data_IF_727595150018
#
_entry.id   IF_727595150018
#
_cell.length_a   1.000
_cell.length_b   1.000
_cell.length_c   1.000
_cell.angle_alpha   90.00
_cell.angle_beta   90.00
_cell.angle_gamma   90.00
#
_symmetry.space_group_name_H-M   'P 1'
#
loop_
_entity.id
_entity.type
_entity.pdbx_description
1 polymer ?
#
# COMPACT_ATOMS: atom_id res chain seq x y z
N UNK A 1 9.65 -0.79 1.72
CA UNK A 1 9.20 -0.63 0.11
C UNK A 1 8.54 -1.74 0.20
N UNK A 2 7.38 -1.40 -0.44
CA UNK A 2 6.04 -2.24 -1.36
C UNK A 2 6.63 -2.77 -2.39
N UNK A 3 6.45 -3.88 -2.65
CA UNK A 3 7.37 -4.09 -4.16
C UNK A 3 6.68 -5.17 -4.83
N UNK A 4 6.99 -4.87 -6.45
CA UNK A 4 6.50 -5.94 -7.12
C UNK A 4 6.78 -6.97 -7.03
N UNK A 5 6.95 -8.21 -7.16
CA UNK A 5 7.27 -9.80 -7.96
C UNK A 5 7.52 -9.48 -8.98
N UNK A 6 7.08 -8.80 -10.12
CA UNK A 6 7.13 -8.89 -11.25
C UNK A 6 9.01 -7.87 -11.48
N UNK A 7 9.15 -7.05 -10.57
CA UNK A 7 9.92 -6.05 -10.37
C UNK A 7 11.05 -6.74 -9.62
N UNK A 8 10.68 -7.20 -8.72
CA UNK A 8 11.74 -8.17 -8.09
C UNK A 8 12.63 -8.98 -9.01
N UNK A 9 11.50 -9.82 -9.75
CA UNK A 9 12.04 -10.95 -10.89
C UNK A 9 13.32 -9.95 -12.32
N UNK A 10 12.60 -9.12 -12.61
CA UNK A 10 13.09 -8.66 -13.52
C UNK A 10 14.49 -7.67 -12.98
N UNK A 11 14.83 -7.07 -12.19
CA UNK A 11 15.66 -6.16 -11.43
C UNK A 11 16.06 -6.60 -10.02
N UNK A 12 16.41 -7.75 -9.48
CA UNK A 12 16.85 -8.27 -8.17
C UNK A 12 17.57 -7.44 -7.88
N UNK A 13 18.99 -7.23 -8.82
CA UNK A 13 20.41 -6.37 -8.50
C UNK A 13 19.32 -4.97 -7.37
N UNK A 14 18.45 -4.29 -7.88
CA UNK A 14 17.72 -2.84 -7.30
C UNK A 14 17.04 -3.56 -6.36
N UNK A 15 16.78 -4.22 -6.00
CA UNK A 15 15.74 -5.05 -4.49
C UNK A 15 16.70 -5.45 -3.69
N UNK A 16 18.12 -6.16 -3.94
CA UNK A 16 18.90 -6.19 -3.11
C UNK A 16 19.43 -4.99 -2.52
N UNK A 17 20.32 -3.91 -3.58
CA UNK A 17 20.71 -2.26 -3.42
C UNK A 17 19.78 -1.96 -2.50
N UNK A 18 18.06 -2.40 -2.25
CA UNK A 18 17.11 -1.79 -1.20
C UNK A 18 17.45 -2.59 -0.16
N UNK A 19 17.30 -3.71 0.50
CA UNK A 19 17.48 -4.67 1.22
C UNK A 19 18.92 -4.41 1.70
N UNK A 20 20.11 -3.92 1.51
CA UNK A 20 21.19 -3.87 1.63
C UNK A 20 21.74 -2.39 2.03
N UNK A 21 20.64 -1.84 1.72
CA UNK A 21 20.44 -0.41 2.35
C UNK A 21 19.47 -0.50 3.66
N UNK A 22 19.10 -1.07 4.47
CA UNK A 22 18.68 -1.54 5.22
C UNK A 22 17.04 -1.30 5.58
N UNK A 23 16.71 -1.20 4.13
CA UNK A 23 14.96 -1.35 4.24
C UNK A 23 14.50 -2.04 4.09
N UNK A 24 13.02 -1.94 5.14
CA UNK A 24 12.33 -2.94 5.06
C UNK A 24 11.56 -3.43 3.58
N UNK A 25 11.03 -4.69 3.35
CA UNK A 25 11.14 -5.07 1.95
C UNK A 25 9.69 -5.74 2.04
N UNK A 26 8.49 -5.37 1.62
CA UNK A 26 7.13 -6.37 1.48
C UNK A 26 6.91 -6.06 0.13
N UNK A 27 5.85 -6.93 -0.03
CA UNK A 27 4.95 -7.05 -0.93
C UNK A 27 3.88 -6.47 -1.31
N UNK A 28 3.64 -5.97 -2.87
CA UNK A 28 2.82 -5.40 -3.54
C UNK A 28 1.92 -5.92 -4.86
N UNK A 29 1.94 -7.48 -3.83
CA UNK A 29 1.41 -8.62 -5.40
C UNK A 29 2.89 -8.52 -6.24
N UNK A 30 2.25 -9.53 -7.38
CA UNK A 30 3.33 -9.75 -8.30
C UNK A 30 2.71 -8.64 -9.54
N UNK A 31 1.65 -8.91 -10.03
CA UNK A 31 1.57 -8.15 -11.40
C UNK A 31 0.61 -6.81 -11.19
N UNK A 32 0.69 -6.02 -9.95
CA UNK A 32 -0.25 -4.60 -9.46
C UNK A 32 -1.61 -5.08 -9.87
N UNK A 33 -2.26 -6.25 -9.51
CA UNK A 33 -3.90 -6.45 -9.93
C UNK A 33 -4.43 -6.02 -8.81
N UNK A 34 -6.19 -5.48 -9.16
CA UNK A 34 -7.26 -5.01 -7.91
C UNK A 34 -7.43 -5.79 -7.40
N UNK A 35 -7.17 -6.58 -5.93
CA UNK A 35 -7.57 -7.41 -5.03
C UNK A 35 -9.18 -8.07 -5.60
N UNK A 36 -9.83 -7.11 -5.08
CA UNK A 36 -11.72 -7.30 -5.66
C UNK A 36 -11.76 -7.72 -7.52
N UNK A 37 -11.10 -7.77 -7.94
CA UNK A 37 -11.22 -8.21 -9.63
C UNK A 37 -10.69 -9.81 -9.40
N UNK A 38 -9.91 -10.19 -8.56
CA UNK A 38 -9.50 -11.67 -7.96
C UNK A 38 -10.29 -13.22 -7.61
N UNK A 39 -10.64 -13.71 -7.87
CA UNK A 39 -10.78 -14.68 -7.19
C UNK A 39 -9.61 -14.95 -5.92
N UNK A 40 -10.05 -16.17 -4.88
CA UNK A 40 -9.59 -16.07 -3.91
C UNK A 40 -8.05 -16.95 -4.60
N UNK A 41 -8.35 -18.50 -4.90
CA UNK A 41 -7.15 -18.66 -5.85
C UNK A 41 -5.94 -18.01 -6.92
N UNK A 42 -6.38 -17.01 -7.76
CA UNK A 42 -5.33 -15.99 -8.20
C UNK A 42 -5.01 -14.93 -7.23
N UNK A 43 -5.68 -14.42 -6.53
CA UNK A 43 -4.83 -13.57 -5.55
C UNK A 43 -3.84 -14.73 -4.72
N UNK A 44 -4.16 -15.64 -4.17
CA UNK A 44 -3.42 -16.90 -3.69
C UNK A 44 -2.26 -16.42 -4.27
N UNK A 45 -2.23 -16.64 -5.33
CA UNK A 45 -1.09 -17.37 -6.56
C UNK A 45 -0.24 -15.86 -6.55
N UNK A 46 -1.06 -14.80 -6.76
CA UNK A 46 -0.34 -13.27 -6.91
C UNK A 46 0.57 -13.16 -5.91
N UNK A 47 0.27 -13.38 -4.71
CA UNK A 47 0.77 -12.77 -3.29
C UNK A 47 2.05 -13.60 -3.38
N UNK A 48 2.17 -15.23 -3.13
CA UNK A 48 3.11 -16.32 -3.21
C UNK A 48 3.69 -15.90 -4.15
N UNK A 49 3.66 -15.94 -5.28
CA UNK A 49 4.49 -15.56 -6.40
C UNK A 49 5.68 -14.33 -6.63
N UNK A 50 5.08 -13.07 -5.68
CA UNK A 50 5.62 -12.10 -5.37
C UNK A 50 6.11 -12.25 -3.87
N UNK A 51 6.02 -12.87 -3.34
CA UNK A 51 6.94 -13.15 -1.86
C UNK A 51 8.40 -14.04 -2.38
N UNK A 52 7.45 -15.18 -2.87
CA UNK A 52 9.12 -16.18 -3.37
C UNK A 52 10.10 -14.96 -4.36
N UNK A 53 9.58 -14.20 -5.33
CA UNK A 53 10.25 -13.29 -6.39
C UNK A 53 11.16 -12.47 -5.39
N UNK A 54 10.94 -11.64 -4.14
CA UNK A 54 11.20 -11.10 -3.41
C UNK A 54 12.28 -11.56 -2.59
N UNK A 55 11.78 -12.89 -2.36
CA UNK A 55 12.77 -13.84 -1.33
C UNK A 55 14.29 -14.31 -1.98
N UNK A 56 13.97 -14.77 -3.57
CA UNK A 56 15.03 -15.34 -4.05
C UNK A 56 15.66 -14.07 -4.09
N UNK A 57 15.37 -13.10 -4.51
CA UNK A 57 16.23 -11.68 -5.14
C UNK A 57 16.94 -11.40 -3.88
N UNK A 58 16.60 -11.41 -2.87
CA UNK A 58 17.37 -10.84 -1.20
C UNK A 58 17.27 -11.77 -0.22
N UNK A 59 17.29 -13.40 -0.25
CA UNK A 59 17.03 -13.91 0.99
C UNK A 59 16.39 -13.43 2.14
N UNK A 60 15.63 -12.46 1.85
CA UNK A 60 14.63 -11.86 2.62
C UNK A 60 13.06 -12.48 2.79
N UNK A 61 12.89 -12.83 4.35
CA UNK A 61 11.41 -13.34 4.55
C UNK A 61 10.12 -11.91 4.75
N UNK A 62 9.32 -12.43 3.74
CA UNK A 62 8.59 -11.39 3.39
C UNK A 62 6.95 -11.54 4.27
N UNK A 63 7.32 -10.37 5.24
CA UNK A 63 5.66 -10.62 5.65
C UNK A 63 4.95 -9.52 6.03
N UNK A 64 4.98 -8.68 5.78
CA UNK A 64 4.31 -7.49 4.75
C UNK A 64 3.73 -7.26 3.78
N UNK A 65 2.49 -6.80 3.42
CA UNK A 65 1.62 -6.64 2.48
C UNK A 65 1.13 -5.48 2.60
N UNK A 66 0.82 -4.85 1.37
CA UNK A 66 0.02 -3.74 0.83
C UNK A 66 -0.50 -3.90 -0.15
N UNK A 67 -2.00 -3.99 -0.75
CA UNK A 67 -2.56 -4.14 -2.06
C UNK A 67 -2.46 -2.94 -3.22
N UNK A 68 -2.60 -3.53 -4.04
CA UNK A 68 -2.35 -2.19 -5.08
C UNK A 68 -3.32 -1.56 -5.10
N UNK A 69 -3.46 -0.07 -4.88
CA UNK A 69 -4.39 0.91 -5.31
C UNK A 69 -5.32 0.51 -3.50
N UNK A 70 -4.97 0.32 -2.44
CA UNK A 70 -5.58 0.19 -1.53
C UNK A 70 -6.89 -0.49 -1.72
N UNK A 71 -6.45 -1.61 -2.37
CA UNK A 71 -7.96 -2.23 -2.83
C UNK A 71 -8.45 -3.69 -2.32
N UNK A 72 -8.35 -3.87 -0.92
CA UNK A 72 -8.70 -4.57 0.24
C UNK A 72 -10.11 -3.97 0.76
N UNK A 73 -11.20 -3.83 0.72
CA UNK A 73 -12.35 -3.26 0.49
C UNK A 73 -13.59 -4.14 1.41
N UNK A 74 -13.98 -3.41 2.08
CA UNK A 74 -15.31 -4.20 2.32
C UNK A 74 -15.97 -5.84 1.92
N UNK A 75 -15.67 -5.57 0.33
CA UNK A 75 -16.17 -7.14 -0.46
C UNK A 75 -14.94 -7.71 -0.34
N UNK A 76 -13.89 -7.11 -0.22
CA UNK A 76 -12.65 -8.15 -0.53
C UNK A 76 -11.37 -8.27 0.68
N UNK A 77 -12.77 -8.42 1.79
CA UNK A 77 -11.83 -8.60 3.23
C UNK A 77 -11.46 -9.76 3.82
N UNK A 78 -11.99 -10.81 3.07
CA UNK A 78 -11.53 -12.60 2.65
C UNK A 78 -10.09 -12.69 2.34
N UNK A 79 -9.65 -11.38 1.80
CA UNK A 79 -7.69 -11.31 1.52
C UNK A 79 -6.77 -11.17 2.85
N UNK A 80 -7.46 -10.55 3.63
CA UNK A 80 -6.58 -10.64 5.04
C UNK A 80 -6.25 -12.21 5.60
N UNK A 81 -7.37 -13.03 5.44
CA UNK A 81 -7.13 -14.61 5.99
C UNK A 81 -6.54 -14.94 4.76
N UNK A 82 -6.15 -15.01 3.72
CA UNK A 82 -5.50 -15.41 2.85
C UNK A 82 -4.19 -14.90 2.99
N UNK A 83 -3.91 -13.84 3.33
CA UNK A 83 -2.70 -13.04 4.08
C UNK A 83 -2.20 -14.03 5.51
N UNK A 84 -3.07 -14.37 5.67
CA UNK A 84 -2.51 -14.57 7.62
C UNK A 84 -2.04 -16.29 7.21
N UNK A 85 -3.16 -17.18 6.20
CA UNK A 85 -2.58 -18.49 5.71
C UNK A 85 -1.14 -18.31 4.60
N UNK A 86 -0.85 -17.97 4.10
CA UNK A 86 0.70 -17.52 3.79
C UNK A 86 1.30 -16.58 4.14
N UNK A 87 1.32 -16.97 5.30
CA UNK A 87 2.08 -16.12 6.82
C UNK A 87 2.73 -14.59 6.51
N UNK A 88 1.56 -13.83 5.84
CA UNK A 88 1.84 -12.51 6.04
C UNK A 88 0.95 -12.03 8.05
N UNK A 89 2.15 -11.08 8.77
CA UNK A 89 1.91 -10.99 9.48
C UNK A 89 1.20 -9.20 10.17
N UNK A 90 1.83 -8.45 8.49
CA UNK A 90 1.36 -7.25 8.47
C UNK A 90 0.74 -6.97 7.45
N UNK A 91 -0.64 -5.92 7.68
CA UNK A 91 -1.23 -5.08 6.01
C UNK A 91 -1.28 -3.89 6.38
N UNK A 92 -0.97 -3.41 5.18
CA UNK A 92 -1.40 -1.79 5.14
C UNK A 92 -2.28 -1.56 3.59
N UNK A 93 -3.41 -2.06 3.81
CA UNK A 93 -4.14 -2.02 2.45
C UNK A 93 -5.83 -1.43 2.58
N UNK A 94 -6.03 -1.52 4.22
CA UNK A 94 -7.53 -0.75 4.87
C UNK A 94 -7.28 0.52 4.75
N UNK A 95 -7.86 1.71 4.25
CA UNK A 95 -8.33 2.84 4.18
C UNK A 95 -9.60 3.35 5.02
N UNK A 96 -9.10 4.38 6.03
CA UNK A 96 -10.38 4.39 6.60
C UNK A 96 -10.94 5.89 5.83
N UNK A 97 -11.35 5.78 4.96
CA UNK A 97 -11.72 6.57 4.16
C UNK A 97 -12.86 6.19 3.05
N UNK A 98 -13.86 7.28 2.40
CA UNK A 98 -14.72 6.78 1.18
C UNK A 98 -13.79 7.36 -0.09
N UNK A 99 -13.76 6.63 -0.87
CA UNK A 99 -13.31 7.11 -1.91
C UNK A 99 -14.11 5.85 -3.24
N UNK A 100 -14.10 6.17 -4.30
CA UNK A 100 -14.84 5.40 -5.63
C UNK A 100 -14.20 4.02 -6.30
N UNK A 101 -13.09 4.44 -5.74
CA UNK A 101 -12.26 2.74 -6.17
C UNK A 101 -11.13 2.03 -4.88
N UNK A 102 -11.49 2.51 -3.53
CA UNK A 102 -11.36 1.83 -2.36
C UNK A 102 -11.66 2.52 -1.16
N UNK A 103 -11.26 2.07 -0.39
CA UNK A 103 -11.67 2.27 1.46
C UNK A 103 -12.62 2.05 2.07
N UNK A 104 -12.41 1.57 3.25
CA UNK A 104 -13.50 1.03 4.09
C UNK A 104 -13.87 2.28 5.42
N UNK A 105 -14.88 2.90 5.05
CA UNK A 105 -14.90 4.40 5.42
C UNK A 105 -15.44 4.03 7.10
N UNK A 106 -15.62 3.20 7.88
CA UNK A 106 -15.48 2.74 9.26
C UNK A 106 -14.46 2.02 9.75
N UNK A 107 -13.09 1.68 8.91
CA UNK A 107 -12.06 0.85 9.88
C UNK A 107 -12.01 1.74 10.74
N UNK A 108 -10.42 1.35 11.58
CA UNK A 108 -9.77 2.22 12.66
C UNK A 108 -8.84 2.79 11.65
N UNK A 109 -8.86 4.10 12.18
CA UNK A 109 -7.28 5.15 11.54
C UNK A 109 -6.08 4.13 12.33
N UNK A 110 -6.27 3.90 13.13
CA UNK A 110 -5.19 3.58 14.39
C UNK A 110 -4.30 1.78 13.78
N UNK A 111 -3.62 1.97 14.31
CA UNK A 111 -2.54 0.41 14.08
C UNK A 111 -3.08 -0.40 15.16
N UNK A 112 -3.94 -1.60 14.26
CA UNK A 112 -4.60 -2.43 15.35
C UNK A 112 -4.19 -3.69 14.62
N UNK A 113 -4.63 -5.19 16.04
CA UNK A 113 -5.01 -6.11 15.51
C UNK A 113 -6.16 -6.65 14.62
N UNK A 114 -5.99 -7.76 13.91
CA UNK A 114 -7.32 -8.37 13.16
C UNK A 114 -7.38 -9.48 13.27
N UNK A 115 -8.15 -10.05 13.55
CA UNK A 115 -7.93 -11.61 13.90
C UNK A 115 -8.95 -12.30 12.28
N UNK A 116 -8.32 -13.17 12.01
CA UNK A 116 -8.81 -13.70 10.64
C UNK A 116 -8.90 -15.27 11.15
N UNK A 117 -9.92 -16.40 10.37
CA UNK A 117 -9.83 -17.30 10.38
C UNK A 117 -8.85 -18.03 10.79
N UNK A 118 -7.53 -18.09 10.16
CA UNK A 118 -5.86 -18.35 9.38
C UNK A 118 -4.89 -17.80 10.79
N UNK A 119 -5.59 -17.24 11.41
CA UNK A 119 -4.49 -16.01 12.54
C UNK A 119 -4.63 -14.56 12.50
N UNK A 120 -4.08 -14.09 13.12
CA UNK A 120 -4.17 -12.26 13.47
C UNK A 120 -3.43 -11.83 12.06
N UNK A 121 -3.37 -10.44 12.07
CA UNK A 121 -2.42 -9.28 11.09
C UNK A 121 -2.69 -8.34 11.70
N UNK A 122 -1.55 -7.93 11.70
CA UNK A 122 -1.72 -6.28 11.88
C UNK A 122 -1.57 -5.58 11.38
N UNK A 123 -3.20 -4.93 11.16
CA UNK A 123 -3.21 -3.55 10.01
C UNK A 123 -2.41 -2.30 10.22
N UNK A 124 -1.93 -1.57 9.42
CA UNK A 124 -1.06 -0.17 9.48
C UNK A 124 -1.96 0.61 8.69
N UNK A 125 -3.14 1.31 9.02
CA UNK A 125 -3.84 1.79 8.32
C UNK A 125 -3.30 3.65 7.41
N UNK A 126 -3.55 3.47 6.25
CA UNK A 126 -2.72 4.79 5.52
C UNK A 126 -3.46 5.85 6.30
N UNK A 127 -2.68 7.23 6.87
CA UNK A 127 -3.14 8.05 7.34
C UNK A 127 -3.73 8.91 6.11
N UNK A 128 -4.61 9.55 6.75
CA UNK A 128 -5.71 10.82 5.87
C UNK A 128 -5.52 12.19 7.16
N UNK A 129 -6.00 13.20 6.74
CA UNK A 129 -6.34 14.57 7.16
C UNK A 129 -7.70 14.97 7.94
N UNK A 130 -8.26 14.68 9.03
CA UNK A 130 -9.43 14.77 9.35
C UNK A 130 -10.01 16.35 9.10
N UNK A 131 -11.09 16.69 7.87
CA UNK A 131 -11.25 18.27 7.80
C UNK A 131 -12.34 18.07 8.25
N UNK A 132 -12.89 19.22 8.64
CA UNK A 132 -14.68 19.43 9.33
C UNK A 132 -15.83 18.59 8.17
N UNK A 133 -15.36 18.64 6.43
CA UNK A 133 -16.04 18.05 5.77
C UNK A 133 -15.68 16.93 5.28
N UNK A 134 -14.22 16.47 4.71
CA UNK A 134 -13.73 15.16 4.54
C UNK A 134 -12.64 14.57 5.37
N UNK A 135 -12.69 13.61 5.06
CA UNK A 135 -11.53 12.47 5.18
C UNK A 135 -10.32 12.54 3.82
N UNK A 136 -9.21 13.66 4.19
CA UNK A 136 -8.11 13.10 2.93
C UNK A 136 -7.19 12.67 2.73
N UNK A 137 -6.40 12.05 2.06
CA UNK A 137 -5.49 11.08 2.09
C UNK A 137 -4.12 12.29 2.22
N UNK A 138 -3.18 11.54 2.86
CA UNK A 138 -2.28 12.17 3.27
C UNK A 138 -1.10 11.21 2.38
N UNK A 139 -0.23 11.77 1.10
CA UNK A 139 0.40 10.95 0.41
C UNK A 139 -0.23 10.89 -1.27
N UNK A 140 0.90 10.29 -1.84
CA UNK A 140 0.60 9.32 -3.69
C UNK A 140 0.33 11.22 -4.19
N UNK A 141 -0.54 10.87 -4.84
CA UNK A 141 -1.16 11.52 -5.60
C UNK A 141 -1.63 13.16 -4.86
N UNK A 142 -1.97 13.28 -3.90
CA UNK A 142 -2.43 14.30 -2.93
C UNK A 142 -1.22 14.89 -2.81
N UNK A 143 -0.13 14.31 -2.49
CA UNK A 143 0.91 15.20 -2.12
C UNK A 143 1.74 15.97 -3.24
N UNK A 144 1.50 15.90 -4.50
CA UNK A 144 1.72 16.11 -5.42
C UNK A 144 0.66 17.69 -5.64
N UNK A 145 -0.79 17.53 -5.66
CA UNK A 145 -1.98 18.23 -5.61
C UNK A 145 -1.93 19.43 -4.61
N UNK A 146 -1.24 19.49 -3.08
CA UNK A 146 -1.39 19.63 -2.53
C UNK A 146 0.14 20.68 -2.14
N UNK A 147 0.31 21.88 -1.70
CA UNK A 147 1.18 22.46 -1.31
C UNK A 147 1.81 22.14 0.16
N UNK A 148 3.02 21.99 -0.32
CA UNK A 148 3.94 21.84 0.98
C UNK A 148 3.27 21.52 2.50
N UNK A 149 3.23 23.11 2.82
CA UNK A 149 2.27 23.42 4.40
C UNK A 149 1.09 22.50 4.01
N UNK A 150 0.13 22.35 3.39
CA UNK A 150 -0.71 21.90 3.66
C UNK A 150 -0.26 19.80 4.21
N UNK A 151 0.18 19.56 3.62
CA UNK A 151 0.91 18.20 3.97
C UNK A 151 1.69 18.50 5.00
N UNK A 152 2.43 19.03 5.91
CA UNK A 152 2.61 19.35 6.58
C UNK A 152 1.87 19.60 7.78
N UNK A 153 0.81 19.93 7.63
CA UNK A 153 -0.05 20.84 8.62
C UNK A 153 -0.73 19.30 8.65
N UNK A 154 -1.11 18.33 7.23
CA UNK A 154 -1.94 17.25 7.94
C UNK A 154 -1.22 16.24 8.68
N UNK A 155 -0.16 16.20 8.27
CA UNK A 155 0.54 15.07 9.18
C UNK A 155 1.12 15.66 10.60
N UNK A 156 1.53 16.77 10.95
CA UNK A 156 0.86 17.47 12.14
C UNK A 156 -0.39 16.88 12.92
N UNK A 157 -1.40 17.25 12.13
CA UNK A 157 -2.74 16.99 12.83
C UNK A 157 -3.23 15.35 13.12
N UNK A 158 -2.10 14.41 12.20
CA UNK A 158 -2.39 13.28 12.66
C UNK A 158 -1.67 12.73 13.50
N UNK A 159 -0.27 13.44 13.74
CA UNK A 159 0.23 13.56 15.22
C UNK A 159 -0.19 14.10 16.44
N UNK A 160 -1.01 14.83 16.61
CA UNK A 160 -1.30 15.47 17.83
C UNK A 160 -2.34 14.92 18.36
N UNK A 161 -3.46 13.89 17.22
CA UNK A 161 -4.62 13.31 17.61
C UNK A 161 -3.55 11.51 18.17
N UNK A 162 -2.04 11.34 18.35
CA UNK A 162 -1.56 10.34 19.27
C UNK A 162 -1.60 9.02 18.21
N UNK A 163 -1.88 9.22 17.05
CA UNK A 163 -1.48 8.57 15.53
C UNK A 163 -0.20 8.48 15.31
N UNK A 164 0.56 7.48 14.65
CA UNK A 164 1.47 7.59 13.80
C UNK A 164 1.21 8.06 12.31
N UNK A 165 2.12 8.74 11.47
CA UNK A 165 1.40 8.96 10.30
C UNK A 165 2.04 8.40 9.48
N UNK A 166 1.03 7.40 8.86
CA UNK A 166 1.82 6.57 7.48
C UNK A 166 1.47 7.45 6.52
N UNK A 167 2.82 7.97 5.73
CA UNK A 167 2.62 8.69 4.75
C UNK A 167 3.43 7.64 3.43
N UNK A 168 2.84 7.83 2.29
CA UNK A 168 3.39 6.91 1.30
C UNK A 168 3.54 7.92 0.08
N UNK A 169 4.46 7.18 -0.65
CA UNK A 169 5.03 7.94 -1.68
C UNK A 169 5.46 6.88 -2.75
N UNK A 170 5.01 7.10 -3.99
CA UNK A 170 5.85 6.22 -5.48
C UNK A 170 6.92 7.45 -5.73
N UNK A 171 7.92 6.34 -6.26
CA UNK A 171 8.96 6.75 -7.37
C UNK A 171 9.22 8.28 -7.87
N UNK A 172 7.87 8.05 -8.53
CA UNK A 172 7.63 9.13 -9.66
C UNK A 172 6.90 10.30 -8.98
N UNK A 173 6.83 10.36 -7.74
CA UNK A 173 6.13 11.55 -7.31
C UNK A 173 7.31 12.36 -6.79
N UNK A 174 8.97 11.64 -6.57
CA UNK A 174 10.28 12.32 -6.69
C UNK A 174 10.95 12.61 -7.87
N UNK A 175 10.50 11.66 -8.51
CA UNK A 175 11.35 11.87 -9.92
C UNK A 175 11.10 13.16 -11.54
N UNK A 176 11.68 13.83 -11.26
CA UNK A 176 11.42 15.24 -12.03
C UNK A 176 11.51 14.42 -13.49
N UNK A 177 12.38 13.63 -13.87
CA UNK A 177 12.62 13.55 -14.99
C UNK A 177 11.62 12.03 -15.57
N UNK A 178 10.78 11.95 -14.37
CA UNK A 178 9.65 10.81 -14.78
C UNK A 178 9.37 11.13 -16.09
N UNK A 179 9.10 9.45 -17.31
CA UNK A 179 8.44 9.66 -18.57
C UNK A 179 7.00 10.27 -19.04
N UNK A 180 6.81 11.40 -19.44
CA UNK A 180 5.45 12.14 -19.74
C UNK A 180 4.82 11.43 -20.86
N UNK A 181 3.49 10.41 -20.38
CA UNK A 181 2.47 10.19 -21.49
C UNK A 181 1.74 10.79 -22.14
N UNK A 182 2.00 11.23 -23.29
CA UNK A 182 1.68 11.57 -24.67
C UNK A 182 -0.17 10.88 -24.54
N UNK A 183 -0.64 12.19 -24.37
CA UNK A 183 -2.44 11.80 -24.82
C UNK A 183 -3.34 11.18 -24.04
N UNK A 184 -2.86 11.60 -22.59
CA UNK A 184 -3.92 11.35 -21.72
C UNK A 184 -4.68 12.46 -21.70
N UNK A 185 -6.05 12.46 -21.24
CA UNK A 185 -6.77 13.42 -20.63
C UNK A 185 -6.37 14.22 -19.32
N UNK A 186 -6.91 15.23 -19.13
CA UNK A 186 -6.43 16.54 -17.80
C UNK A 186 -6.59 15.64 -16.69
N UNK A 187 -7.65 14.95 -16.39
CA UNK A 187 -8.36 14.01 -15.76
C UNK A 187 -7.20 12.82 -15.49
N UNK A 188 -6.45 12.61 -16.19
CA UNK A 188 -5.54 11.01 -15.72
C UNK A 188 -4.16 11.95 -15.78
N UNK A 189 -3.65 12.99 -16.00
CA UNK A 189 -2.78 13.43 -15.26
C UNK A 189 -2.28 13.85 -13.42
N UNK A 190 -3.27 13.81 -13.54
CA UNK A 190 -4.08 13.98 -11.49
C UNK A 190 -3.98 12.80 -10.81
N UNK A 191 -3.96 11.77 -11.65
CA UNK A 191 -4.11 10.21 -11.18
C UNK A 191 -3.00 9.44 -10.95
#
# INVERSE_FOLDING_TARGET
FFVLGWVANKFPQLIRRIADAGHELASHGYWHRLVYTLNHQDFRRDIKDSKDAIGNATGVEVTAYRAPSFSITSKSLWALDILAEEGFTIDSSIFPIRHDRYGVPDASPEIHQRETPSGEITEIPPSFWQSRIAKVPIGGGYFRLFPERLTERAIRSVRTEGRPAMFYLHPWEVDPDQPRIDGVGMKSRFR
#
